data_IF_804821506756
#
_entry.id   IF_804821506756
#
_cell.length_a   1.000
_cell.length_b   1.000
_cell.length_c   1.000
_cell.angle_alpha   90.00
_cell.angle_beta   90.00
_cell.angle_gamma   90.00
#
_symmetry.space_group_name_H-M   'P 1'
#
loop_
_entity.id
_entity.type
_entity.pdbx_description
1 polymer ?
#
# COMPACT_ATOMS: atom_id res chain seq x y z
N UNK A 1 -11.74 10.65 -25.96
CA UNK A 1 -10.84 10.29 -25.32
C UNK A 1 -10.76 10.28 -24.00
N UNK A 2 -10.68 9.22 -23.11
CA UNK A 2 -10.56 9.32 -21.49
C UNK A 2 -8.77 9.44 -21.75
N UNK A 3 -8.38 10.07 -20.79
CA UNK A 3 -6.77 10.28 -20.86
C UNK A 3 -6.64 9.15 -20.21
N UNK A 4 -5.53 8.40 -19.84
CA UNK A 4 -4.70 7.44 -19.62
C UNK A 4 -4.31 8.04 -18.34
N UNK A 5 -4.52 7.55 -17.13
CA UNK A 5 -3.79 7.82 -16.12
C UNK A 5 -2.92 6.77 -15.13
N UNK A 6 -1.42 7.70 -15.05
CA UNK A 6 -0.44 6.42 -14.50
C UNK A 6 -0.07 6.48 -13.44
N UNK A 7 0.31 5.60 -12.50
CA UNK A 7 0.41 5.57 -10.78
C UNK A 7 1.61 4.88 -10.75
N UNK A 8 2.72 5.74 -10.57
CA UNK A 8 4.11 4.79 -10.12
C UNK A 8 4.33 5.12 -8.48
N UNK A 9 4.86 4.33 -7.59
CA UNK A 9 4.76 4.31 -6.57
C UNK A 9 6.79 3.40 -5.59
N UNK A 10 7.29 4.33 -5.06
CA UNK A 10 8.35 4.35 -4.54
C UNK A 10 8.90 4.21 -3.50
N UNK A 11 9.19 3.65 -2.59
CA UNK A 11 9.45 3.41 -1.14
C UNK A 11 11.07 4.19 -1.00
N UNK A 12 11.26 5.27 -0.07
CA UNK A 12 12.28 6.01 -0.28
C UNK A 12 12.83 6.13 1.40
N UNK A 13 13.26 5.39 1.81
CA UNK A 13 14.09 5.46 2.78
C UNK A 13 12.99 5.83 4.40
N UNK A 14 13.36 5.14 5.52
CA UNK A 14 13.17 5.66 6.68
C UNK A 14 12.46 7.20 7.13
N UNK A 15 11.40 6.86 7.80
CA UNK A 15 11.15 8.32 8.42
C UNK A 15 12.24 8.85 9.29
N UNK A 16 12.57 7.94 10.08
CA UNK A 16 13.15 7.78 11.25
C UNK A 16 15.07 7.13 11.12
N UNK A 17 15.36 7.21 10.41
CA UNK A 17 16.91 6.40 9.91
C UNK A 17 17.28 6.27 10.95
N UNK A 18 17.94 7.34 11.68
CA UNK A 18 18.73 7.09 12.89
C UNK A 18 18.65 7.70 14.36
N UNK A 19 17.24 6.67 14.23
CA UNK A 19 16.77 6.87 15.88
C UNK A 19 17.27 5.61 16.79
N UNK A 20 17.85 6.73 17.97
CA UNK A 20 18.56 6.21 19.02
C UNK A 20 17.34 5.10 19.83
N UNK A 21 16.46 5.34 19.74
CA UNK A 21 15.42 4.24 20.53
C UNK A 21 15.22 3.06 19.85
N UNK A 22 15.32 2.23 20.20
CA UNK A 22 14.41 0.52 19.59
C UNK A 22 12.55 0.29 19.29
N UNK A 23 12.27 1.60 19.39
CA UNK A 23 10.59 1.58 19.46
C UNK A 23 10.23 1.39 18.39
N UNK A 24 9.56 0.15 18.40
CA UNK A 24 9.26 -0.98 17.32
C UNK A 24 7.71 0.30 16.53
N UNK A 25 6.91 0.80 17.40
CA UNK A 25 6.08 1.46 16.66
C UNK A 25 6.45 3.05 16.33
N UNK A 26 7.77 3.11 16.34
CA UNK A 26 8.11 4.70 15.46
C UNK A 26 9.11 4.24 14.59
N UNK A 27 9.83 3.47 14.43
CA UNK A 27 10.95 3.11 13.58
C UNK A 27 10.49 2.58 12.50
N UNK A 28 9.51 2.24 12.20
CA UNK A 28 9.02 1.49 10.78
C UNK A 28 8.78 2.25 9.97
N UNK A 29 7.96 3.61 10.03
CA UNK A 29 7.70 4.32 8.84
C UNK A 29 8.77 4.83 8.33
N UNK A 30 8.27 4.64 6.46
CA UNK A 30 9.01 4.89 5.98
C UNK A 30 8.05 5.51 4.66
N UNK A 31 9.08 6.29 3.95
CA UNK A 31 8.15 7.70 3.34
C UNK A 31 8.24 6.59 1.25
N UNK A 32 6.55 7.09 1.25
CA UNK A 32 6.15 6.93 0.21
C UNK A 32 6.20 7.64 -1.24
N UNK A 33 7.27 7.93 -2.17
CA UNK A 33 7.17 8.60 -2.93
C UNK A 33 5.59 8.49 -4.14
N UNK A 34 4.90 9.07 -4.63
CA UNK A 34 3.83 8.76 -5.46
C UNK A 34 3.84 9.64 -6.74
N UNK A 35 3.84 9.06 -7.33
CA UNK A 35 3.44 9.97 -8.58
C UNK A 35 2.31 9.63 -9.27
N UNK A 36 1.34 10.64 -9.99
CA UNK A 36 0.48 10.65 -10.92
C UNK A 36 0.24 11.35 -12.14
N UNK A 37 0.48 10.50 -12.76
CA UNK A 37 -0.17 11.39 -14.35
C UNK A 37 -1.46 11.14 -15.32
N UNK A 38 -1.62 12.31 -15.93
CA UNK A 38 -3.04 12.29 -16.71
C UNK A 38 -3.11 13.22 -17.83
N UNK A 39 -2.31 12.35 -18.84
CA UNK A 39 -2.27 13.54 -20.14
C UNK A 39 -1.02 14.43 -19.74
N UNK A 40 -0.97 15.73 -19.46
CA UNK A 40 -0.16 16.44 -19.53
C UNK A 40 -0.31 17.10 -17.86
N UNK A 41 -0.95 16.72 -17.66
CA UNK A 41 -1.09 16.72 -15.54
C UNK A 41 -0.13 15.93 -15.24
N UNK A 42 0.54 16.47 -14.14
CA UNK A 42 1.55 15.46 -13.20
C UNK A 42 1.49 15.84 -12.28
N UNK A 43 1.33 14.93 -11.03
CA UNK A 43 1.21 14.92 -9.30
C UNK A 43 2.57 14.41 -8.60
N UNK A 44 2.98 14.30 -8.01
CA UNK A 44 4.24 14.09 -7.18
C UNK A 44 4.70 14.34 -6.02
N UNK A 45 4.20 13.49 -4.74
CA UNK A 45 4.35 13.83 -3.47
C UNK A 45 5.31 12.76 -2.60
N UNK A 46 5.64 13.44 -1.59
CA UNK A 46 6.73 12.23 -0.57
C UNK A 46 6.33 12.41 0.35
N UNK A 47 5.60 11.23 1.03
CA UNK A 47 5.32 11.31 2.49
C UNK A 47 5.19 10.00 3.30
N UNK A 48 5.07 9.74 4.48
CA UNK A 48 5.30 9.21 5.47
C UNK A 48 4.45 8.05 5.92
N UNK A 49 3.19 7.50 4.46
CA UNK A 49 1.91 7.00 4.78
C UNK A 49 2.03 5.69 5.23
N UNK A 50 3.04 4.80 5.45
CA UNK A 50 3.04 3.52 5.55
C UNK A 50 4.15 2.92 6.47
N UNK A 51 3.79 2.25 7.28
CA UNK A 51 5.04 1.37 8.14
C UNK A 51 5.50 0.03 7.46
N UNK A 52 6.50 -0.83 7.77
CA UNK A 52 6.87 -1.86 7.25
C UNK A 52 6.29 -3.49 7.37
N UNK A 53 5.62 -3.22 8.72
CA UNK A 53 4.44 -4.04 8.87
C UNK A 53 2.80 -3.81 7.86
N UNK A 54 2.79 -2.73 7.08
CA UNK A 54 2.24 -2.27 6.09
C UNK A 54 2.39 -2.75 5.35
N UNK A 55 3.25 -2.78 4.22
CA UNK A 55 4.12 -3.63 3.27
C UNK A 55 4.67 -4.65 3.53
N UNK A 56 4.43 -5.30 4.67
CA UNK A 56 4.12 -6.67 4.37
C UNK A 56 2.76 -7.06 4.69
N UNK A 57 1.90 -6.75 4.75
CA UNK A 57 0.26 -6.74 4.79
C UNK A 57 -0.07 -6.22 3.52
N UNK A 58 0.64 -5.51 2.80
CA UNK A 58 0.29 -5.35 1.02
C UNK A 58 0.86 -6.30 0.37
N UNK A 59 1.98 -7.36 0.37
CA UNK A 59 2.64 -8.24 0.03
C UNK A 59 1.87 -8.86 0.69
N UNK A 60 1.32 -9.75 1.14
CA UNK A 60 0.77 -10.74 1.56
C UNK A 60 -0.72 -10.71 0.72
N UNK A 61 -1.72 -9.12 0.88
CA UNK A 61 -2.51 -9.52 0.35
C UNK A 61 -2.55 -9.76 -0.88
N UNK A 62 -1.88 -9.15 -2.17
CA UNK A 62 -1.51 -9.11 -3.15
C UNK A 62 -0.45 -10.58 -3.69
N UNK A 63 -0.38 -11.72 -2.89
CA UNK A 63 -0.08 -12.86 -2.54
C UNK A 63 -0.98 -14.08 -2.64
N UNK A 64 -1.97 -13.77 -2.00
CA UNK A 64 -2.95 -14.42 -1.65
C UNK A 64 -4.12 -14.35 -2.90
N UNK A 65 -4.37 -13.24 -3.92
CA UNK A 65 -4.78 -13.10 -5.00
C UNK A 65 -3.46 -13.98 -6.29
N UNK A 66 -2.54 -13.56 -6.19
CA UNK A 66 -1.66 -14.21 -7.00
C UNK A 66 -2.03 -15.86 -6.68
N UNK A 67 -2.39 -16.36 -5.83
CA UNK A 67 -2.29 -17.80 -5.46
C UNK A 67 -4.02 -18.26 -5.55
N UNK A 68 -4.57 -17.41 -6.29
CA UNK A 68 -5.74 -17.70 -6.27
C UNK A 68 -6.98 -17.05 -5.00
N UNK A 69 -7.06 -17.14 -4.30
CA UNK A 69 -7.29 -16.88 -2.85
C UNK A 69 -7.72 -15.34 -2.48
N UNK A 70 -9.35 -15.08 -2.50
CA UNK A 70 -9.51 -13.72 -1.92
C UNK A 70 -9.21 -13.64 -0.45
N UNK A 71 -8.49 -12.05 -0.77
CA UNK A 71 -7.77 -11.71 0.74
C UNK A 71 -8.60 -11.53 1.69
N UNK A 72 -8.49 -11.83 3.34
CA UNK A 72 -8.90 -11.69 4.03
C UNK A 72 -9.85 -10.43 4.29
N UNK A 73 -9.99 -9.38 3.82
CA UNK A 73 -10.04 -8.19 3.73
C UNK A 73 -10.16 -7.83 1.56
N UNK A 74 -11.20 -6.95 1.75
CA UNK A 74 -11.63 -6.55 0.38
C UNK A 74 -11.45 -4.97 -0.12
N UNK A 75 -10.85 -4.20 0.96
CA UNK A 75 -10.23 -3.46 1.18
C UNK A 75 -8.92 -3.45 2.10
N UNK A 76 -8.35 -2.84 1.40
CA UNK A 76 -6.49 -2.56 1.96
C UNK A 76 -6.59 -1.73 2.32
N UNK A 77 -6.22 -1.12 3.71
CA UNK A 77 -6.27 0.58 4.41
C UNK A 77 -4.90 0.11 5.21
N UNK A 78 -4.18 1.60 5.52
CA UNK A 78 -3.66 1.91 6.13
C UNK A 78 -3.41 2.68 7.11
N UNK A 79 -2.57 2.83 8.38
CA UNK A 79 -2.67 3.87 9.55
C UNK A 79 -2.89 5.22 8.92
N UNK A 80 -1.59 5.54 7.86
CA UNK A 80 -2.11 6.77 7.35
C UNK A 80 -3.27 6.39 6.00
N UNK A 81 -4.45 7.11 6.20
CA UNK A 81 -5.40 6.92 4.95
C UNK A 81 -5.12 8.08 3.68
N UNK A 82 -3.80 7.94 3.60
CA UNK A 82 -3.79 8.55 2.37
C UNK A 82 -3.55 7.73 1.07
N UNK A 83 -3.42 6.44 1.22
CA UNK A 83 -3.26 5.20 0.03
C UNK A 83 -5.12 4.23 0.55
N UNK A 84 -5.34 3.89 -0.47
CA UNK A 84 -5.92 2.41 -0.27
C UNK A 84 -6.37 1.57 -1.50
N UNK A 85 -6.18 0.03 -1.39
CA UNK A 85 -6.75 -0.69 -2.51
C UNK A 85 -7.76 -1.37 -1.95
N UNK A 86 -8.89 -1.47 -3.20
CA UNK A 86 -10.37 -1.92 -3.27
C UNK A 86 -10.85 -3.19 -4.25
N UNK A 87 -10.25 -4.25 -3.69
CA UNK A 87 -11.07 -5.67 -4.45
C UNK A 87 -12.16 -5.61 -5.10
N UNK A 88 -11.98 -5.10 -5.79
CA UNK A 88 -13.40 -4.95 -6.80
C UNK A 88 -14.04 -6.45 -7.24
N UNK A 89 -12.90 -7.52 -7.89
CA UNK A 89 -12.93 -8.80 -8.38
C UNK A 89 -11.73 -9.04 -9.05
N UNK A 90 -11.82 -10.56 -8.82
CA UNK A 90 -10.68 -11.49 -9.40
C UNK A 90 -11.22 -12.57 -10.45
N UNK A 91 -10.83 -12.73 -11.64
CA UNK A 91 -11.74 -14.01 -12.15
C UNK A 91 -10.19 -14.20 -13.14
N UNK A 92 -9.99 -15.40 -13.91
CA UNK A 92 -8.96 -15.93 -15.07
C UNK A 92 -7.69 -15.38 -14.83
N UNK A 93 -6.87 -14.73 -13.62
CA UNK A 93 -5.93 -13.95 -13.03
C UNK A 93 -5.89 -12.83 -13.59
N UNK A 94 -6.93 -12.48 -13.44
CA UNK A 94 -7.08 -10.64 -13.91
C UNK A 94 -7.81 -10.05 -12.37
N UNK A 95 -6.61 -9.00 -11.83
CA UNK A 95 -7.39 -8.28 -11.06
C UNK A 95 -8.37 -6.96 -10.75
N UNK A 96 -9.31 -6.10 -10.60
CA UNK A 96 -9.86 -5.43 -10.71
C UNK A 96 -10.06 -4.74 -9.32
N UNK A 97 -9.38 -3.42 -9.16
CA UNK A 97 -9.20 -2.85 -7.89
C UNK A 97 -9.21 -1.79 -8.51
N UNK A 98 -9.60 -0.83 -7.22
CA UNK A 98 -9.98 0.43 -6.95
C UNK A 98 -9.10 0.84 -6.42
N UNK A 99 -7.65 1.84 -6.59
CA UNK A 99 -7.22 2.57 -5.89
C UNK A 99 -7.77 3.66 -5.69
N UNK A 100 -7.75 4.40 -4.47
CA UNK A 100 -8.42 5.60 -3.68
C UNK A 100 -6.72 6.35 -3.31
N UNK A 101 -6.64 7.56 -3.28
CA UNK A 101 -5.74 8.72 -2.80
C UNK A 101 -6.86 9.60 -2.34
N UNK A 102 -6.11 9.93 -1.17
CA UNK A 102 -6.73 11.37 -0.11
C UNK A 102 -5.50 11.61 0.63
N UNK A 103 -5.45 12.88 1.09
CA UNK A 103 -5.10 13.93 2.14
C UNK A 103 -3.79 14.28 0.93
N UNK A 104 -2.76 14.05 1.51
CA UNK A 104 -1.16 14.11 1.00
C UNK A 104 -0.73 13.70 -0.25
N UNK A 105 -1.80 12.82 -0.31
CA UNK A 105 -1.45 12.05 -2.01
C UNK A 105 -2.77 12.38 -3.28
N UNK A 106 -3.59 13.15 -2.58
CA UNK A 106 -5.22 13.71 -3.34
C UNK A 106 -3.74 14.49 -4.82
N UNK A 107 -4.37 14.28 -5.83
CA UNK A 107 -3.72 14.93 -6.63
C UNK A 107 -4.97 16.16 -6.82
N UNK A 108 -4.31 17.63 -7.62
CA UNK A 108 -4.68 18.69 -7.83
C UNK A 108 -5.12 18.93 -8.80
N UNK A 109 -5.65 18.14 -9.68
CA UNK A 109 -6.38 17.44 -11.18
C UNK A 109 -7.24 16.46 -10.85
N UNK A 110 -8.70 16.62 -11.50
CA UNK A 110 -10.29 16.03 -11.46
C UNK A 110 -8.98 14.55 -12.32
N UNK A 111 -9.89 13.03 -10.92
CA UNK A 111 -9.81 12.19 -11.49
C UNK A 111 -10.37 11.94 -12.97
N UNK A 112 -11.32 12.60 -12.92
CA UNK A 112 -12.43 12.37 -14.08
C UNK A 112 -13.96 11.82 -13.40
N UNK A 113 -13.94 11.41 -12.19
CA UNK A 113 -15.19 10.72 -11.59
C UNK A 113 -16.07 11.90 -11.31
N UNK A 114 -17.17 11.48 -11.15
CA UNK A 114 -18.63 12.53 -10.81
C UNK A 114 -18.16 13.39 -9.28
N UNK A 115 -17.40 12.09 -8.62
CA UNK A 115 -17.26 13.17 -7.18
C UNK A 115 -16.26 13.92 -7.40
N UNK A 116 -15.94 15.61 -6.90
CA UNK A 116 -14.89 15.96 -7.29
C UNK A 116 -14.08 15.91 -6.05
N UNK A 117 -14.53 15.57 -4.97
CA UNK A 117 -13.52 15.32 -3.52
C UNK A 117 -13.19 13.88 -3.77
N UNK A 118 -13.75 13.20 -4.36
CA UNK A 118 -13.35 11.53 -4.45
C UNK A 118 -12.29 11.08 -5.32
N UNK A 119 -10.82 11.40 -5.22
CA UNK A 119 -9.90 10.83 -6.40
C UNK A 119 -9.74 9.48 -6.29
N UNK A 120 -9.82 8.36 -7.32
CA UNK A 120 -9.54 7.53 -7.55
C UNK A 120 -9.65 6.99 -8.72
N UNK A 121 -8.42 5.97 -8.95
CA UNK A 121 -8.31 5.25 -10.46
C UNK A 121 -8.92 3.83 -10.27
N UNK A 122 -9.84 3.33 -11.33
CA UNK A 122 -10.15 1.63 -11.42
C UNK A 122 -8.83 0.80 -12.05
N UNK A 123 -8.38 -0.01 -11.77
CA UNK A 123 -6.84 -0.44 -12.11
C UNK A 123 -7.58 -2.05 -12.44
N UNK A 124 -6.66 -2.66 -13.39
CA UNK A 124 -6.62 -3.69 -13.56
C UNK A 124 -5.36 -4.15 -13.93
N UNK A 125 -5.18 -5.33 -13.30
CA UNK A 125 -3.92 -6.10 -13.14
C UNK A 125 -3.68 -7.19 -13.56
N UNK A 126 -2.83 -7.95 -14.48
CA UNK A 126 -2.79 -9.35 -14.98
C UNK A 126 -1.67 -9.91 -13.79
N UNK A 127 -1.67 -11.18 -13.98
CA UNK A 127 -0.68 -11.79 -13.00
C UNK A 127 1.04 -11.40 -12.85
N UNK A 128 1.28 -10.92 -14.26
CA UNK A 128 2.48 -10.51 -14.45
C UNK A 128 2.68 -8.99 -13.30
N UNK A 129 1.94 -8.37 -13.66
CA UNK A 129 1.49 -7.15 -12.62
C UNK A 129 1.92 -7.63 -11.75
N UNK A 130 1.01 -8.35 -10.74
CA UNK A 130 1.34 -8.84 -9.63
C UNK A 130 2.58 -9.34 -9.52
N UNK A 131 3.14 -9.89 -10.24
CA UNK A 131 4.37 -10.89 -10.19
C UNK A 131 5.35 -9.63 -9.88
N UNK A 132 5.17 -8.68 -10.58
CA UNK A 132 6.04 -7.23 -10.56
C UNK A 132 5.97 -6.84 -9.60
N UNK A 133 4.57 -6.63 -8.79
CA UNK A 133 4.25 -5.56 -7.29
C UNK A 133 5.10 -7.26 -6.43
N UNK A 134 5.10 -7.66 -6.28
CA UNK A 134 5.24 -9.34 -5.40
C UNK A 134 7.21 -9.15 -5.68
N UNK A 135 7.01 -9.19 -6.64
CA UNK A 135 8.66 -8.96 -6.42
C UNK A 135 9.10 -7.76 -5.80
N UNK A 136 8.71 -6.41 -6.54
CA UNK A 136 9.22 -4.81 -5.68
C UNK A 136 9.02 -4.82 -4.80
N UNK A 137 7.84 -5.41 -3.28
CA UNK A 137 7.75 -5.36 -2.37
C UNK A 137 9.00 -6.41 -1.52
N UNK A 138 8.61 -7.65 -2.07
CA UNK A 138 9.91 -8.72 -1.42
C UNK A 138 11.01 -7.87 -1.17
N UNK A 139 11.47 -6.98 -2.54
CA UNK A 139 12.96 -6.09 -2.40
C UNK A 139 12.81 -5.53 -1.62
N UNK A 140 11.60 -4.51 -1.54
CA UNK A 140 11.74 -3.20 0.03
C UNK A 140 11.83 -3.75 0.81
N UNK A 141 10.82 -4.91 1.34
CA UNK A 141 11.21 -5.55 2.95
C UNK A 141 12.55 -5.68 3.36
N UNK A 142 13.31 -6.25 2.06
CA UNK A 142 14.88 -6.28 2.58
C UNK A 142 15.52 -5.48 2.43
N UNK A 143 15.15 -3.87 1.75
CA UNK A 143 15.56 -2.86 1.75
C UNK A 143 15.53 -2.36 2.99
N UNK A 144 14.63 -2.26 3.27
CA UNK A 144 13.63 -1.88 4.72
C UNK A 144 12.95 -3.19 5.57
N UNK A 145 14.06 -4.12 5.85
CA UNK A 145 13.36 -4.13 7.14
C UNK A 145 12.77 -4.04 8.25
N UNK A 146 12.01 -4.75 8.99
CA UNK A 146 11.24 -4.24 10.44
C UNK A 146 12.54 -3.95 11.25
N UNK A 147 12.34 -2.95 11.81
CA UNK A 147 12.96 -2.39 13.08
C UNK A 147 12.68 -2.69 14.89
N UNK A 148 13.03 -2.61 15.87
CA UNK A 148 12.88 -2.54 17.12
C UNK A 148 12.71 -3.92 17.35
N UNK A 149 12.82 -4.18 19.25
CA UNK A 149 12.33 -5.60 19.52
C UNK A 149 10.80 -5.31 19.97
N UNK A 150 10.00 -6.21 19.33
CA UNK A 150 8.72 -6.76 19.25
C UNK A 150 9.09 -6.90 21.65
N UNK A 151 8.17 -5.92 22.10
CA UNK A 151 8.03 -5.51 23.47
C UNK A 151 7.50 -7.19 24.12
N UNK A 152 8.00 -7.82 25.40
CA UNK A 152 7.85 -8.84 25.76
C UNK A 152 6.50 -9.37 26.25
N UNK A 153 5.66 -8.14 26.76
CA UNK A 153 4.15 -8.19 26.69
C UNK A 153 3.41 -8.51 25.54
N UNK A 154 3.57 -8.86 24.04
CA UNK A 154 2.90 -8.94 22.93
C UNK A 154 3.45 -10.49 22.72
N UNK A 155 4.61 -11.28 23.83
CA UNK A 155 4.51 -12.77 23.49
C UNK A 155 3.98 -13.32 23.85
N UNK A 156 3.17 -13.17 25.13
CA UNK A 156 2.52 -13.91 25.70
C UNK A 156 0.77 -14.30 25.55
N UNK A 157 0.21 -13.49 25.02
CA UNK A 157 -1.37 -13.73 25.04
C UNK A 157 -1.79 -14.81 24.14
N UNK A 158 -1.32 -15.97 24.64
CA UNK A 158 -2.46 -17.13 24.23
C UNK A 158 -3.99 -16.76 24.62
N UNK A 159 -4.69 -16.35 23.71
CA UNK A 159 -6.03 -16.64 23.90
C UNK A 159 -5.95 -17.94 25.10
N UNK A 160 -6.57 -18.33 26.39
CA UNK A 160 -7.02 -19.15 27.14
C UNK A 160 -8.48 -19.28 26.48
N UNK A 161 -7.83 -20.71 26.23
CA UNK A 161 -9.78 -21.53 25.95
C UNK A 161 -10.80 -20.75 26.72
N UNK A 162 -11.98 -20.24 25.83
CA UNK A 162 -13.15 -20.52 26.67
C UNK A 162 -13.73 -21.78 26.92
N UNK A 163 -13.70 -21.78 28.36
CA UNK A 163 -14.68 -23.31 28.38
C UNK A 163 -15.98 -22.89 28.59
#
# INVERSE_FOLDING_TARGET
MRSQITISCEFDGYQFPFSADNDWQTNNWVYLKLIVMKGNERFSNTFAAMDTHEIIRMYQWFRCISEGRIPKWTKLGFIEPNISLHLQGCQDNVLWTKLHLSHEFTPDFPSGNPDPDDWFVHITLDLRDISEILSYLSSTMKRYPLRGKKPPQLLGQRRAPIR
#
